data_IF_705908683769
#
_entry.id   IF_705908683769
#
_cell.length_a   1.000
_cell.length_b   1.000
_cell.length_c   1.000
_cell.angle_alpha   90.00
_cell.angle_beta   90.00
_cell.angle_gamma   90.00
#
_symmetry.space_group_name_H-M   'P 1'
#
loop_
_entity.id
_entity.type
_entity.pdbx_description
1 polymer ?
#
# COMPACT_ATOMS: atom_id res chain seq x y z
N UNK A 1 -23.73 -24.98 12.23
CA UNK A 1 -22.69 -24.07 12.25
C UNK A 1 -22.83 -23.13 10.81
N UNK A 2 -23.59 -22.30 10.92
CA UNK A 2 -23.91 -21.12 10.06
C UNK A 2 -22.70 -20.58 9.25
N UNK A 3 -22.83 -20.81 8.21
CA UNK A 3 -22.09 -20.01 7.11
C UNK A 3 -21.56 -18.94 7.35
N UNK A 4 -20.65 -18.27 7.49
CA UNK A 4 -20.12 -16.75 7.76
C UNK A 4 -20.47 -16.24 6.47
N UNK A 5 -21.11 -14.90 6.53
CA UNK A 5 -21.43 -14.10 5.44
C UNK A 5 -19.91 -13.42 4.90
N UNK A 6 -19.91 -13.95 3.49
CA UNK A 6 -19.08 -13.29 2.99
C UNK A 6 -19.26 -11.68 3.12
N UNK A 7 -18.42 -11.13 4.26
CA UNK A 7 -18.58 -9.67 4.39
C UNK A 7 -18.41 -8.44 2.93
N UNK A 8 -18.61 -8.35 2.30
CA UNK A 8 -18.55 -7.33 1.11
C UNK A 8 -18.44 -5.99 1.06
N UNK A 9 -17.17 -5.81 1.98
CA UNK A 9 -17.15 -4.00 2.79
C UNK A 9 -16.49 -3.71 1.80
N UNK A 10 -17.90 -2.45 1.58
CA UNK A 10 -17.68 -1.67 0.25
C UNK A 10 -16.26 -0.88 0.26
N UNK A 11 -15.45 -0.59 -0.91
CA UNK A 11 -14.45 -0.11 -1.17
C UNK A 11 -14.48 1.75 -0.44
N UNK A 12 -13.60 2.84 0.50
CA UNK A 12 -13.57 3.46 0.76
C UNK A 12 -12.80 4.13 0.11
N UNK A 13 -12.55 5.12 -0.15
CA UNK A 13 -11.66 6.40 -0.85
C UNK A 13 -10.71 7.07 0.26
N UNK A 14 -9.62 7.01 0.28
CA UNK A 14 -8.60 7.69 1.46
C UNK A 14 -7.44 8.11 0.91
N UNK A 15 -7.67 9.72 0.99
CA UNK A 15 -6.14 10.55 1.00
C UNK A 15 -5.24 10.03 1.25
N UNK A 16 -4.04 10.19 0.52
CA UNK A 16 -3.24 9.65 1.00
C UNK A 16 -1.24 10.69 0.36
N UNK A 17 -1.20 11.57 1.01
CA UNK A 17 0.05 11.94 0.54
C UNK A 17 1.40 11.45 -0.19
N UNK A 18 2.55 11.70 -0.48
CA UNK A 18 3.63 11.35 -1.32
C UNK A 18 4.00 10.12 -0.50
N UNK A 19 3.50 10.04 0.79
CA UNK A 19 4.35 8.74 1.99
C UNK A 19 3.23 7.53 1.45
N UNK A 20 2.30 7.61 0.32
CA UNK A 20 2.04 6.41 -0.71
C UNK A 20 2.91 5.64 -1.39
N UNK A 21 3.76 6.99 -1.90
CA UNK A 21 4.86 6.23 -2.89
C UNK A 21 5.82 5.09 -1.91
N UNK A 22 6.14 5.94 -1.01
CA UNK A 22 7.11 5.51 -0.21
C UNK A 22 6.71 4.04 0.39
N UNK A 23 5.01 3.83 0.98
CA UNK A 23 4.99 2.73 1.51
C UNK A 23 4.64 1.44 0.26
N UNK A 24 4.43 1.75 -0.61
CA UNK A 24 4.42 0.84 -2.05
C UNK A 24 6.09 0.88 -2.44
N UNK A 25 7.27 1.36 -2.00
CA UNK A 25 8.29 0.76 -2.20
C UNK A 25 9.16 0.07 -1.26
N UNK A 26 8.31 0.75 0.03
CA UNK A 26 8.84 -0.76 1.16
C UNK A 26 7.92 -1.74 1.07
N UNK A 27 7.09 -2.32 0.41
CA UNK A 27 6.68 -3.06 0.26
C UNK A 27 7.01 -4.30 -0.57
N UNK A 28 7.53 -3.55 -1.51
CA UNK A 28 8.39 -4.18 -2.82
C UNK A 28 9.98 -4.55 -2.09
N UNK A 29 10.16 -3.83 -1.50
CA UNK A 29 11.71 -4.13 -0.96
C UNK A 29 11.98 -4.65 0.19
N UNK A 30 10.87 -5.08 1.11
CA UNK A 30 10.84 -6.76 1.80
C UNK A 30 10.01 -7.38 1.62
N UNK A 31 9.83 -7.12 0.09
CA UNK A 31 9.13 -8.60 -0.55
C UNK A 31 8.13 -9.44 0.07
N UNK A 32 7.03 -8.45 0.56
CA UNK A 32 5.18 -8.63 1.00
C UNK A 32 5.45 -9.50 2.47
N UNK A 33 6.49 -9.93 2.50
CA UNK A 33 6.28 -10.21 4.22
C UNK A 33 6.37 -9.40 5.04
N UNK A 34 5.25 -7.67 5.07
CA UNK A 34 5.51 -6.77 5.91
C UNK A 34 4.09 -6.83 6.79
N UNK A 35 3.12 -7.47 6.17
CA UNK A 35 1.82 -7.09 7.25
C UNK A 35 1.09 -8.28 6.97
N UNK A 36 1.36 -9.41 7.24
CA UNK A 36 0.72 -10.93 7.36
C UNK A 36 0.00 -11.03 5.95
N UNK A 37 -0.02 -12.10 5.71
CA UNK A 37 -0.18 -13.13 4.54
C UNK A 37 -0.86 -12.64 3.34
N UNK A 38 0.12 -11.58 2.73
CA UNK A 38 -0.60 -10.95 1.42
C UNK A 38 0.52 -9.79 0.99
N UNK A 39 0.73 -10.53 -0.28
CA UNK A 39 1.61 -9.42 -1.35
C UNK A 39 1.00 -8.26 -1.55
N UNK A 40 -0.10 -8.25 -1.19
CA UNK A 40 -1.25 -6.76 -1.59
C UNK A 40 -1.40 -5.99 -0.44
N UNK A 41 -1.19 -4.88 -1.32
CA UNK A 41 -1.28 -3.51 -0.35
C UNK A 41 -2.29 -2.91 0.57
N UNK A 42 -3.45 -3.29 0.28
CA UNK A 42 -4.74 -3.46 0.85
C UNK A 42 -5.02 -4.08 1.85
N UNK A 43 -4.29 -5.78 1.80
CA UNK A 43 -4.05 -6.15 3.11
C UNK A 43 -3.65 -6.42 4.16
N UNK A 44 -2.34 -5.73 3.74
CA UNK A 44 -1.20 -4.78 4.36
C UNK A 44 -1.54 -3.61 5.39
N UNK A 45 -2.78 -2.57 4.90
CA UNK A 45 -3.33 -1.82 5.16
C UNK A 45 -4.94 -2.24 6.02
N UNK A 46 -5.23 -3.56 5.62
CA UNK A 46 -6.24 -3.91 6.92
C UNK A 46 -5.64 -4.76 8.21
N UNK A 47 -4.53 -5.42 7.62
CA UNK A 47 -3.05 -5.95 9.03
C UNK A 47 -3.18 -4.97 9.67
N UNK A 48 -2.57 -3.83 9.60
CA UNK A 48 -1.98 -2.83 10.27
C UNK A 48 -3.07 -2.12 11.16
N UNK A 49 -4.44 -1.80 10.70
CA UNK A 49 -5.59 -1.41 11.11
C UNK A 49 -5.96 -2.82 12.41
N UNK A 50 -6.40 -4.08 12.03
CA UNK A 50 -6.63 -4.63 12.80
C UNK A 50 -5.50 -4.87 14.09
N UNK A 51 -4.49 -4.80 14.12
CA UNK A 51 -3.51 -4.91 15.08
C UNK A 51 -3.57 -3.52 15.86
N UNK A 52 -4.10 -2.02 15.36
CA UNK A 52 -4.18 -1.20 15.54
C UNK A 52 -5.19 -1.10 16.66
N UNK A 53 -6.08 -1.99 16.39
CA UNK A 53 -7.69 -1.76 16.95
C UNK A 53 -7.81 -3.32 18.21
N UNK A 54 -6.64 -3.65 18.38
CA UNK A 54 -6.26 -4.62 19.23
C UNK A 54 -7.15 -5.69 18.73
N UNK A 55 -7.36 -6.44 17.78
CA UNK A 55 -8.66 -7.60 17.26
C UNK A 55 -7.86 -8.65 17.96
N UNK A 56 -8.41 -9.55 18.30
CA UNK A 56 -7.95 -10.99 18.56
C UNK A 56 -7.31 -11.37 17.49
N UNK A 57 -5.92 -11.80 17.24
CA UNK A 57 -5.58 -12.60 16.45
C UNK A 57 -4.62 -11.69 15.59
N UNK A 58 -4.39 -10.74 15.96
CA UNK A 58 -4.01 -9.85 15.00
C UNK A 58 -2.50 -9.85 15.35
N UNK A 59 -1.62 -9.37 14.70
CA UNK A 59 -0.22 -9.33 15.01
C UNK A 59 0.55 -7.70 14.77
N UNK A 60 1.58 -7.96 15.71
CA UNK A 60 2.45 -6.20 14.84
C UNK A 60 2.86 -6.28 13.60
N UNK A 61 2.65 -5.16 12.32
CA UNK A 61 3.09 -5.58 11.41
C UNK A 61 5.18 -5.10 11.38
N UNK A 62 5.86 -6.24 10.21
CA UNK A 62 6.45 -5.80 10.44
C UNK A 62 7.47 -4.45 9.72
N UNK A 63 8.28 -3.89 10.06
CA UNK A 63 8.80 -2.38 9.80
C UNK A 63 9.83 -2.73 8.89
N UNK A 64 10.26 -1.73 8.22
CA UNK A 64 11.18 -1.89 6.96
C UNK A 64 12.65 -1.55 8.16
N UNK A 65 13.82 -2.50 7.61
CA UNK A 65 15.11 -1.94 8.82
C UNK A 65 15.74 -0.66 8.11
N UNK A 66 16.18 0.12 9.03
CA UNK A 66 16.42 0.91 9.14
C UNK A 66 17.28 1.46 7.92
N UNK A 67 18.45 0.72 7.54
CA UNK A 67 19.53 0.89 6.56
C UNK A 67 18.35 0.02 4.93
N UNK A 68 17.16 0.42 4.96
CA UNK A 68 16.40 -0.41 3.98
C UNK A 68 15.71 1.14 2.81
N UNK A 69 15.62 2.06 4.71
CA UNK A 69 14.83 3.80 4.23
C UNK A 69 15.10 4.27 2.94
N UNK A 70 16.57 4.78 2.90
CA UNK A 70 17.21 5.00 1.74
C UNK A 70 16.26 4.72 0.42
N UNK A 71 17.08 3.11 0.18
CA UNK A 71 16.57 2.98 -0.93
C UNK A 71 15.03 2.63 -0.96
N UNK A 72 14.32 2.68 -0.27
CA UNK A 72 12.79 2.94 -0.05
C UNK A 72 12.33 4.35 -0.32
N UNK A 73 13.33 5.31 0.05
CA UNK A 73 12.83 6.66 -0.35
C UNK A 73 12.99 6.79 -1.89
N UNK A 74 14.04 6.35 -1.81
CA UNK A 74 15.16 6.48 -3.72
C UNK A 74 13.72 5.89 -4.94
N UNK A 75 13.36 4.68 -4.20
CA UNK A 75 12.61 4.19 -5.09
C UNK A 75 10.77 4.74 -5.06
N UNK A 76 10.31 5.16 -3.76
CA UNK A 76 8.75 5.73 -3.49
C UNK A 76 8.88 7.18 -4.49
N UNK A 77 10.64 7.76 -4.61
CA UNK A 77 10.47 9.34 -5.89
C UNK A 77 10.35 8.63 -6.63
N UNK A 78 11.01 7.51 -7.51
CA UNK A 78 11.07 7.15 -8.77
C UNK A 78 9.20 6.82 -9.55
N UNK A 79 8.48 5.82 -8.44
CA UNK A 79 7.13 5.40 -7.97
C UNK A 79 5.80 7.04 -8.83
N UNK A 80 7.03 7.79 -8.05
CA UNK A 80 5.87 9.15 -8.02
C UNK A 80 6.38 9.50 -9.13
N UNK A 81 7.33 9.80 -9.56
CA UNK A 81 8.05 10.91 -11.07
C UNK A 81 7.24 9.60 -12.21
N UNK A 82 7.37 8.05 -12.24
CA UNK A 82 6.21 7.53 -13.27
C UNK A 82 4.63 7.76 -12.95
N UNK A 83 3.97 7.74 -12.28
CA UNK A 83 2.91 8.12 -12.17
C UNK A 83 2.63 9.42 -12.69
N UNK A 84 3.20 10.80 -11.96
CA UNK A 84 3.23 12.08 -13.15
C UNK A 84 3.28 12.00 -14.40
N UNK A 85 4.50 11.08 -15.00
CA UNK A 85 4.76 10.91 -16.23
C UNK A 85 3.35 10.29 -16.87
N UNK A 86 2.95 9.60 -16.77
CA UNK A 86 1.32 8.75 -16.94
C UNK A 86 0.84 9.41 -16.83
N UNK A 87 0.63 10.36 -15.87
CA UNK A 87 -0.90 11.50 -15.60
C UNK A 87 -0.66 12.44 -16.71
N UNK A 88 0.64 13.10 -17.05
CA UNK A 88 0.74 13.62 -17.74
C UNK A 88 0.68 12.98 -19.71
N UNK A 89 0.55 12.10 -19.85
CA UNK A 89 0.82 11.34 -20.97
C UNK A 89 -0.71 10.86 -21.36
N UNK A 90 -1.88 10.81 -20.63
CA UNK A 90 -3.03 10.11 -20.00
C UNK A 90 -3.78 11.79 -20.33
N UNK A 91 -3.62 12.92 -20.11
CA UNK A 91 -3.88 14.33 -20.35
C UNK A 91 -3.55 14.86 -21.38
N UNK A 92 -2.48 14.63 -22.26
CA UNK A 92 -1.99 14.88 -23.26
C UNK A 92 -3.01 14.42 -24.61
N UNK A 93 -2.81 13.03 -24.53
CA UNK A 93 -3.82 12.05 -25.27
C UNK A 93 -5.07 12.77 -25.54
N UNK A 94 -5.61 12.74 -24.05
CA UNK A 94 -7.23 13.27 -24.41
C UNK A 94 -7.80 14.69 -24.69
N UNK A 95 -7.05 15.55 -25.20
CA UNK A 95 -6.59 16.53 -25.60
C UNK A 95 -6.85 16.51 -26.84
N UNK A 96 -6.67 15.16 -28.12
CA UNK A 96 -6.55 15.43 -29.13
C UNK A 96 -7.78 14.34 -29.84
N UNK A 97 -9.03 14.06 -29.11
CA UNK A 97 -10.05 13.96 -29.47
C UNK A 97 -11.64 14.58 -29.00
#
# INVERSE_FOLDING_TARGET
>A
MTPRKETHTPPRQVRIGDEWYEFQAALEAMGGEIVGSGTERAENLRNYIAWFLRKQGSDEPRRPDADMMPAIRARGAQIKQEAEAKARAKAAGSRTT
#
